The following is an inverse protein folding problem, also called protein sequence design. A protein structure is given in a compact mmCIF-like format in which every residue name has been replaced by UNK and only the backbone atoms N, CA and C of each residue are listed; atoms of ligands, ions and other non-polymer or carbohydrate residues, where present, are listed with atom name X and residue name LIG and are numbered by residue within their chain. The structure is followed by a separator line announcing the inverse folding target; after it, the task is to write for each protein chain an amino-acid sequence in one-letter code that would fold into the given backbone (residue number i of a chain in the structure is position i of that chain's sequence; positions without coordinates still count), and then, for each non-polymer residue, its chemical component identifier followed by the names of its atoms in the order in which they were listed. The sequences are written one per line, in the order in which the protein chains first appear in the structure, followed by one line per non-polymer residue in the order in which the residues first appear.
data_IF_956436847556
#
_entry.id   IF_956436847556
#
_cell.length_a   1.000
_cell.length_b   1.000
_cell.length_c   1.000
_cell.angle_alpha   90.00
_cell.angle_beta   90.00
_cell.angle_gamma   90.00
#
_symmetry.space_group_name_H-M   'P 1'
#
loop_
_entity.id
_entity.type
_entity.pdbx_description
1 polymer ?
#
# COMPACT_ATOMS: atom_id res chain seq x y z
N UNK A 1 -5.76 -18.70 24.14
CA UNK A 1 -5.57 -17.42 23.21
C UNK A 1 -6.49 -16.52 23.26
N UNK A 2 -6.32 -14.98 23.51
CA UNK A 2 -7.16 -14.21 23.44
C UNK A 2 -7.47 -14.49 21.64
N UNK A 3 -8.92 -14.46 21.33
CA UNK A 3 -9.11 -13.85 19.96
C UNK A 3 -8.41 -12.93 19.28
N UNK A 4 -7.31 -13.26 18.37
CA UNK A 4 -6.91 -12.19 17.78
C UNK A 4 -7.84 -11.58 16.82
N UNK A 5 -7.71 -9.84 17.26
CA UNK A 5 -9.09 -9.17 16.99
C UNK A 5 -8.92 -9.10 15.70
N UNK A 6 -10.81 -10.01 14.75
CA UNK A 6 -10.81 -10.15 13.64
C UNK A 6 -11.23 -8.77 12.90
N UNK A 7 -10.26 -8.21 11.50
CA UNK A 7 -10.71 -7.41 11.07
C UNK A 7 -12.02 -6.74 10.99
N UNK A 8 -12.57 -6.25 10.89
CA UNK A 8 -13.90 -5.21 10.69
C UNK A 8 -14.31 -5.58 9.80
N UNK A 9 -15.61 -6.28 9.73
CA UNK A 9 -16.43 -6.58 8.27
C UNK A 9 -16.21 -5.32 7.02
N UNK A 10 -16.50 -4.13 7.51
CA UNK A 10 -16.19 -3.32 6.30
C UNK A 10 -14.68 -2.97 6.41
N UNK A 11 -13.66 -3.37 6.73
CA UNK A 11 -12.51 -3.26 6.62
C UNK A 11 -12.00 -4.34 5.82
N UNK A 12 -12.69 -5.63 6.06
CA UNK A 12 -12.41 -7.71 5.23
C UNK A 12 -13.35 -7.16 3.82
N UNK A 13 -14.38 -6.17 3.65
CA UNK A 13 -14.62 -6.32 2.13
C UNK A 13 -14.04 -5.08 1.62
N UNK A 14 -13.57 -3.74 2.27
CA UNK A 14 -12.56 -2.99 1.79
C UNK A 14 -11.22 -3.89 1.33
N UNK A 15 -10.69 -4.63 2.01
CA UNK A 15 -9.60 -5.00 1.33
C UNK A 15 -9.87 -6.49 0.33
N UNK A 16 -10.54 -6.87 1.06
CA UNK A 16 -11.30 -7.74 -0.50
C UNK A 16 -11.19 -7.32 -2.22
N UNK A 17 -11.73 -5.79 -1.57
CA UNK A 17 -11.84 -5.07 -2.96
C UNK A 17 -10.61 -4.65 -3.59
N UNK A 18 -9.93 -4.37 -2.87
CA UNK A 18 -8.40 -4.05 -3.27
C UNK A 18 -7.41 -5.05 -3.94
N UNK A 19 -7.10 -6.25 -3.18
CA UNK A 19 -6.78 -7.14 -3.07
C UNK A 19 -7.18 -8.23 -3.78
N UNK A 20 -8.46 -8.62 -4.49
CA UNK A 20 -8.97 -10.02 -5.05
C UNK A 20 -9.03 -11.01 -3.42
N UNK A 21 -7.98 -11.84 -3.95
CA UNK A 21 -8.08 -13.50 -2.99
C UNK A 21 -7.24 -12.75 -1.73
N UNK A 22 -8.07 -12.00 -0.75
CA UNK A 22 -7.54 -11.32 0.37
C UNK A 22 -7.90 -12.62 1.26
N UNK A 23 -7.23 -12.93 2.37
CA UNK A 23 -6.94 -13.75 3.55
C UNK A 23 -6.23 -12.97 4.64
N UNK A 24 -7.32 -12.59 5.89
CA UNK A 24 -6.82 -11.66 7.17
C UNK A 24 -5.65 -12.69 7.63
N UNK A 25 -5.06 -13.64 7.39
CA UNK A 25 -4.50 -14.64 8.32
C UNK A 25 -3.11 -14.12 7.09
N UNK A 26 -2.86 -14.53 6.01
CA UNK A 26 -2.06 -14.32 4.93
C UNK A 26 -1.56 -12.44 5.27
N UNK A 27 -2.21 -11.95 5.42
CA UNK A 27 -2.51 -10.30 6.01
C UNK A 27 -1.96 -9.68 7.33
N UNK A 28 -1.83 -10.70 7.63
CA UNK A 28 -0.69 -10.60 9.07
C UNK A 28 0.24 -11.57 9.37
N UNK A 29 0.33 -12.07 8.12
CA UNK A 29 1.40 -12.80 8.05
C UNK A 29 2.34 -13.00 6.54
N UNK A 30 2.27 -11.67 6.35
CA UNK A 30 2.93 -12.04 5.06
C UNK A 30 4.29 -12.21 4.60
N UNK A 31 5.30 -12.63 5.48
CA UNK A 31 6.62 -12.93 5.75
C UNK A 31 6.92 -14.41 6.05
N UNK A 32 5.52 -14.93 6.47
CA UNK A 32 5.79 -16.45 6.53
C UNK A 32 5.32 -17.41 5.49
N UNK A 33 6.11 -18.34 5.77
CA UNK A 33 5.91 -19.45 4.39
C UNK A 33 5.01 -20.07 4.90
N UNK A 34 4.28 -20.02 5.82
CA UNK A 34 3.06 -21.12 6.23
C UNK A 34 1.47 -20.35 5.98
N UNK A 35 1.84 -18.96 5.60
CA UNK A 35 0.09 -18.31 5.52
C UNK A 35 0.19 -18.04 4.53
N UNK A 36 -0.50 -18.24 3.26
CA UNK A 36 -0.84 -18.50 1.73
C UNK A 36 -2.08 -17.77 1.84
N UNK A 37 -2.47 -17.56 0.48
CA UNK A 37 -3.96 -17.02 0.63
C UNK A 37 -5.46 -18.07 1.18
N UNK A 38 -5.03 -19.34 0.94
CA UNK A 38 -5.64 -20.44 1.33
C UNK A 38 -6.73 -20.34 0.31
N UNK A 39 -6.73 -19.86 -1.17
CA UNK A 39 -7.21 -20.18 -1.90
C UNK A 39 -6.63 -20.65 -2.88
N UNK A 40 -7.62 -21.45 -3.94
CA UNK A 40 -7.17 -21.99 -5.37
C UNK A 40 -5.97 -20.54 -5.99
N UNK A 41 -5.33 -20.22 -6.70
CA UNK A 41 -4.47 -19.18 -7.71
C UNK A 41 -5.92 -18.91 -8.50
N UNK A 42 -5.88 -17.89 -8.92
CA UNK A 42 -6.70 -17.47 -10.20
C UNK A 42 -5.96 -17.24 -11.35
N UNK A 43 -5.82 -17.98 -12.52
CA UNK A 43 -4.74 -18.54 -13.70
C UNK A 43 -5.70 -18.04 -14.93
N UNK A 44 -5.29 -16.74 -15.57
CA UNK A 44 -6.14 -16.19 -17.29
C UNK A 44 -4.91 -16.00 -18.39
N UNK A 45 -5.09 -16.84 -19.20
CA UNK A 45 -4.08 -16.37 -20.40
C UNK A 45 -4.52 -15.53 -20.78
N UNK A 46 -3.93 -14.26 -20.67
CA UNK A 46 -3.80 -12.77 -20.63
C UNK A 46 -3.44 -12.52 -22.12
N UNK A 47 -2.39 -13.16 -23.31
CA UNK A 47 -2.69 -12.98 -24.69
C UNK A 47 -1.58 -13.98 -24.40
N UNK A 48 -1.05 -14.60 -25.62
CA UNK A 48 -0.73 -16.56 -26.37
C UNK A 48 0.39 -16.14 -25.06
N UNK A 49 0.50 -17.33 -24.67
CA UNK A 49 1.65 -17.77 -23.58
C UNK A 49 1.99 -17.02 -23.11
N UNK A 50 1.09 -15.74 -22.40
CA UNK A 50 1.60 -14.96 -21.33
C UNK A 50 0.45 -15.44 -20.22
N UNK A 51 0.27 -15.61 -19.10
CA UNK A 51 -0.77 -15.53 -17.98
C UNK A 51 -0.55 -14.63 -17.01
N UNK A 52 -1.19 -13.84 -16.32
CA UNK A 52 -2.00 -13.44 -15.10
C UNK A 52 -1.52 -14.15 -14.39
N UNK A 53 -1.37 -14.56 -12.98
CA UNK A 53 -1.94 -15.51 -12.09
C UNK A 53 -1.89 -14.70 -10.57
N UNK A 54 -2.85 -14.62 -9.76
CA UNK A 54 -2.80 -13.91 -8.77
C UNK A 54 -3.32 -15.36 -7.68
N UNK A 55 -2.07 -15.53 -7.19
CA UNK A 55 -1.71 -16.64 -6.11
C UNK A 55 -2.35 -15.78 -4.58
N UNK A 56 -2.90 -14.86 -3.94
CA UNK A 56 -2.94 -14.22 -2.95
C UNK A 56 -3.44 -12.92 -3.22
N UNK A 57 -3.17 -12.37 -2.54
CA UNK A 57 -3.30 -10.37 -2.37
C UNK A 57 -2.25 -9.63 -3.27
N UNK A 58 -1.34 -10.07 -3.83
CA UNK A 58 -0.44 -10.17 -5.51
C UNK A 58 -0.99 -10.60 -6.41
N UNK A 59 -0.83 -10.09 -7.81
CA UNK A 59 -0.65 -10.40 -9.12
C UNK A 59 0.95 -10.53 -9.74
N UNK A 60 0.72 -11.69 -10.60
CA UNK A 60 2.34 -12.08 -11.32
C UNK A 60 1.37 -12.58 -12.78
N UNK A 61 3.10 -12.08 -13.26
CA UNK A 61 2.84 -12.09 -15.11
C UNK A 61 3.52 -13.43 -15.33
N UNK A 62 3.39 -14.26 -15.92
CA UNK A 62 4.63 -15.25 -16.51
C UNK A 62 4.21 -15.32 -18.55
N UNK A 63 5.28 -14.91 -18.35
CA UNK A 63 5.83 -14.99 -19.76
C UNK A 63 6.20 -16.53 -20.13
N UNK A 64 5.64 -17.42 -20.98
CA UNK A 64 6.72 -18.55 -21.86
C UNK A 64 7.25 -18.24 -23.07
N UNK A 65 8.84 -18.30 -22.88
CA UNK A 65 9.54 -18.22 -24.15
C UNK A 65 9.95 -19.56 -24.57
N UNK A 66 10.63 -19.75 -25.61
CA UNK A 66 11.40 -21.15 -25.96
C UNK A 66 12.63 -21.51 -25.21
N UNK A 67 13.20 -20.23 -24.36
CA UNK A 67 14.65 -20.68 -23.92
C UNK A 67 13.88 -20.97 -22.08
N UNK A 68 12.80 -20.25 -21.96
CA UNK A 68 12.04 -20.61 -20.54
C UNK A 68 11.02 -19.32 -20.59
N UNK A 69 10.80 -19.70 -18.53
CA UNK A 69 9.91 -18.83 -18.35
C UNK A 69 10.27 -17.39 -17.86
N UNK A 70 9.73 -16.24 -18.07
CA UNK A 70 10.06 -15.07 -17.49
C UNK A 70 8.67 -15.25 -16.59
N UNK A 71 9.32 -14.57 -15.04
CA UNK A 71 8.35 -14.18 -13.82
C UNK A 71 8.12 -12.81 -13.63
N UNK A 72 7.17 -12.03 -13.61
CA UNK A 72 7.45 -10.67 -13.07
C UNK A 72 6.45 -11.10 -11.75
N UNK A 73 7.56 -10.30 -10.68
CA UNK A 73 6.82 -10.73 -9.00
C UNK A 73 6.66 -11.75 -8.91
N UNK A 74 6.57 -12.55 -7.31
CA UNK A 74 6.48 -13.94 -6.56
C UNK A 74 5.52 -13.94 -5.54
N UNK A 75 4.41 -12.98 -5.53
CA UNK A 75 3.85 -12.89 -4.45
C UNK A 75 4.36 -13.15 -2.57
N UNK A 76 3.63 -12.83 -1.91
CA UNK A 76 3.99 -12.99 -0.69
C UNK A 76 4.73 -14.48 -0.01
N UNK A 77 5.14 -14.59 0.57
CA UNK A 77 6.04 -15.72 1.06
C UNK A 77 5.31 -16.87 1.44
N UNK A 78 4.32 -16.85 1.99
CA UNK A 78 2.83 -17.99 1.83
C UNK A 78 2.30 -18.37 0.33
N UNK A 79 2.76 -17.67 -0.48
CA UNK A 79 2.19 -17.47 -1.86
C UNK A 79 3.12 -18.29 -2.70
N UNK A 80 4.55 -18.84 -2.07
CA UNK A 80 5.38 -19.35 -3.25
C UNK A 80 4.81 -21.10 -3.60
N UNK A 81 4.41 -21.72 -2.82
CA UNK A 81 3.98 -23.38 -2.72
C UNK A 81 2.84 -23.02 -4.07
N UNK A 82 1.68 -22.59 -4.13
CA UNK A 82 0.82 -22.03 -5.06
C UNK A 82 1.30 -21.82 -6.50
N UNK A 83 1.94 -20.63 -6.29
CA UNK A 83 2.10 -19.90 -7.42
C UNK A 83 3.11 -20.86 -8.17
N UNK A 84 4.05 -21.60 -7.38
CA UNK A 84 4.93 -22.80 -8.33
C UNK A 84 3.82 -23.88 -8.81
N UNK A 85 2.86 -24.47 -8.00
CA UNK A 85 1.93 -25.18 -8.93
C UNK A 85 1.36 -24.91 -10.00
N UNK A 86 0.93 -23.63 -9.83
CA UNK A 86 0.50 -22.68 -10.78
C UNK A 86 0.94 -22.51 -12.09
N UNK A 87 2.58 -22.29 -12.14
CA UNK A 87 3.16 -22.14 -13.23
C UNK A 87 3.53 -23.38 -13.75
N UNK A 88 3.59 -24.39 -12.87
CA UNK A 88 4.02 -25.89 -13.26
C UNK A 88 3.07 -26.94 -13.88
N UNK A 89 1.06 -25.99 -13.84
CA UNK A 89 0.46 -26.71 -14.80
C UNK A 89 0.32 -26.24 -15.81
N UNK A 90 0.79 -25.10 -15.93
CA UNK A 90 1.24 -24.17 -17.38
C UNK A 90 2.02 -24.58 -17.80
N UNK A 91 3.23 -24.92 -17.54
CA UNK A 91 4.27 -25.34 -18.17
C UNK A 91 5.18 -25.57 -17.50
N UNK A 92 6.05 -27.03 -18.57
CA UNK A 92 7.43 -27.39 -17.50
C UNK A 92 8.83 -26.88 -18.16
N UNK A 93 8.33 -25.90 -18.47
CA UNK A 93 9.79 -24.63 -19.26
C UNK A 93 10.45 -24.38 -17.67
N UNK A 94 11.90 -24.40 -17.64
CA UNK A 94 12.83 -23.94 -16.35
C UNK A 94 12.20 -22.40 -16.91
N UNK A 95 12.34 -22.45 -14.96
CA UNK A 95 12.28 -20.38 -15.21
C UNK A 95 13.40 -20.00 -15.32
N UNK A 96 13.74 -18.99 -15.82
CA UNK A 96 14.82 -18.93 -16.79
C UNK A 96 15.24 -17.61 -15.69
N UNK A 97 13.79 -16.39 -15.74
CA UNK A 97 14.19 -15.26 -15.17
C UNK A 97 13.09 -15.01 -14.15
N UNK A 98 13.53 -14.02 -13.81
CA UNK A 98 12.78 -13.70 -12.67
C UNK A 98 12.75 -11.78 -12.23
N UNK A 99 11.46 -11.07 -12.69
CA UNK A 99 11.86 -9.51 -12.36
C UNK A 99 11.18 -9.26 -10.85
N UNK A 100 11.89 -8.47 -10.26
CA UNK A 100 11.11 -7.69 -9.25
C UNK A 100 10.84 -6.62 -9.44
N UNK A 101 9.49 -6.43 -9.90
CA UNK A 101 8.60 -4.84 -9.67
C UNK A 101 9.35 -3.47 -8.82
N UNK A 102 9.13 -4.31 -7.21
CA UNK A 102 9.84 -3.24 -6.27
C UNK A 102 10.16 -4.23 -5.04
N UNK A 103 10.59 -3.58 -4.30
CA UNK A 103 11.48 -3.89 -2.97
C UNK A 103 9.79 -4.35 -2.07
N UNK A 104 9.03 -4.18 -2.25
CA UNK A 104 7.72 -4.50 -1.43
C UNK A 104 7.61 -6.05 -0.71
N UNK A 105 6.93 -6.52 0.13
CA UNK A 105 7.38 -7.99 0.46
C UNK A 105 6.37 -9.04 -0.20
N UNK A 106 5.21 -8.64 -0.53
CA UNK A 106 4.39 -9.24 -1.27
C UNK A 106 4.72 -9.54 -3.05
N UNK A 107 5.74 -8.78 -3.15
CA UNK A 107 5.89 -8.70 -4.50
C UNK A 107 6.95 -9.59 -5.00
N UNK A 108 8.27 -10.17 -3.88
CA UNK A 108 9.19 -11.08 -3.99
C UNK A 108 9.45 -11.88 -3.38
N UNK A 109 8.75 -12.41 -2.16
CA UNK A 109 8.99 -13.10 -1.22
C UNK A 109 8.39 -14.83 -1.62
N UNK A 110 7.70 -14.97 -2.73
CA UNK A 110 7.15 -16.60 -2.68
C UNK A 110 8.35 -16.80 -3.52
N UNK A 111 9.57 -16.37 -4.12
CA UNK A 111 10.67 -17.12 -4.70
C UNK A 111 11.07 -18.04 -4.33
N UNK A 112 11.20 -18.66 -2.63
CA UNK A 112 11.99 -19.33 -2.23
C UNK A 112 11.42 -20.81 -2.36
N UNK A 113 10.31 -20.96 -2.85
CA UNK A 113 9.81 -22.12 -3.05
C UNK A 113 9.65 -22.89 -4.47
N UNK A 114 10.78 -22.12 -5.62
CA UNK A 114 11.20 -22.15 -6.79
C UNK A 114 12.26 -22.66 -6.91
N UNK A 115 12.97 -22.14 -5.79
CA UNK A 115 14.90 -22.25 -5.72
C UNK A 115 14.77 -23.71 -4.51
N UNK A 116 13.66 -23.70 -3.43
CA UNK A 116 13.81 -25.30 -2.75
C UNK A 116 13.13 -26.09 -3.78
N UNK A 117 12.32 -26.09 -4.81
CA UNK A 117 12.18 -27.05 -6.04
C UNK A 117 13.23 -27.24 -7.35
N UNK A 118 14.22 -26.50 -6.66
CA UNK A 118 15.36 -26.84 -7.96
C UNK A 118 16.05 -25.55 -9.13
N UNK A 119 14.81 -24.78 -8.96
CA UNK A 119 15.04 -23.90 -9.84
C UNK A 119 16.29 -22.78 -9.55
N UNK A 120 17.01 -22.44 -10.60
CA UNK A 120 18.04 -21.14 -10.59
C UNK A 120 17.53 -20.04 -11.59
N UNK A 121 16.70 -19.19 -11.44
CA UNK A 121 16.43 -17.70 -12.07
C UNK A 121 17.11 -16.78 -11.94
N UNK A 122 17.50 -16.51 -13.05
CA UNK A 122 18.84 -15.22 -13.02
C UNK A 122 17.47 -14.06 -12.68
N UNK A 123 17.56 -13.49 -11.38
CA UNK A 123 16.65 -12.04 -10.35
C UNK A 123 17.34 -11.10 -11.00
N UNK A 124 16.29 -9.80 -11.30
CA UNK A 124 16.93 -8.96 -11.74
C UNK A 124 15.48 -7.47 -11.27
N UNK A 125 16.03 -6.83 -10.89
CA UNK A 125 15.22 -5.49 -10.33
C UNK A 125 15.99 -4.15 -10.58
N UNK A 126 15.35 -3.28 -10.39
CA UNK A 126 16.22 -1.82 -10.29
C UNK A 126 17.11 -1.89 -9.04
N UNK A 127 18.18 -0.93 -9.36
CA UNK A 127 19.09 -0.87 -8.33
C UNK A 127 19.07 0.04 -7.24
N UNK A 128 17.56 0.45 -6.93
CA UNK A 128 17.01 0.87 -5.77
C UNK A 128 16.77 -0.46 -4.48
N UNK A 129 16.10 -2.33 -5.21
CA UNK A 129 15.73 -2.76 -4.79
C UNK A 129 16.67 -3.00 -3.26
N UNK A 130 18.07 -3.42 -3.29
CA UNK A 130 18.52 -3.60 -2.39
C UNK A 130 18.81 -2.84 -1.15
N UNK A 131 18.89 -1.64 -1.57
CA UNK A 131 18.50 -0.19 -0.54
C UNK A 131 17.34 -0.20 0.42
N UNK A 132 15.91 -0.71 -0.50
CA UNK A 132 14.95 -0.67 0.26
C UNK A 132 14.83 -1.79 0.97
N UNK A 133 15.59 -3.32 0.89
CA UNK A 133 15.54 -4.38 1.47
C UNK A 133 16.57 -4.12 3.02
N UNK A 134 17.54 -3.74 2.43
CA UNK A 134 18.33 -3.08 3.89
C UNK A 134 17.32 -1.81 5.23
N UNK A 135 16.78 -1.34 4.25
CA UNK A 135 16.25 -0.14 5.02
C UNK A 135 14.80 -0.92 5.77
N UNK A 136 14.10 -1.76 5.13
CA UNK A 136 13.20 -3.12 5.87
C UNK A 136 13.69 -3.81 6.96
N UNK A 137 15.35 -4.34 6.42
CA UNK A 137 16.06 -4.46 7.96
C UNK A 137 16.25 -3.91 9.11
N UNK A 138 16.73 -2.70 8.93
CA UNK A 138 16.95 -1.35 9.82
C UNK A 138 15.44 -1.13 10.81
N UNK A 139 14.35 -1.26 10.04
CA UNK A 139 13.09 -0.94 10.67
C UNK A 139 12.33 -1.63 10.66
N UNK A 140 12.83 -2.93 10.68
CA UNK A 140 11.84 -4.39 10.81
C UNK A 140 10.64 -4.41 11.82
N UNK A 141 11.02 -3.65 13.32
CA UNK A 141 9.58 -3.44 14.29
C UNK A 141 8.74 -2.45 13.98
N UNK A 142 9.30 -1.52 13.71
CA UNK A 142 8.66 -0.60 12.86
C UNK A 142 7.80 -0.94 11.98
N UNK A 143 7.79 -1.57 10.23
CA UNK A 143 7.04 -2.44 9.41
C UNK A 143 6.15 -3.50 10.29
N UNK A 144 6.89 -4.37 11.38
CA UNK A 144 5.98 -5.41 11.65
C UNK A 144 4.75 -4.54 12.13
N UNK A 145 5.28 -3.20 13.30
CA UNK A 145 4.03 -2.75 14.06
C UNK A 145 2.96 -1.83 12.91
N UNK A 146 3.31 -1.04 11.82
CA UNK A 146 2.46 0.17 11.38
C UNK A 146 1.32 -1.11 10.00
N UNK A 147 2.15 -2.18 9.84
CA UNK A 147 1.03 -3.45 8.81
C UNK A 147 0.67 -4.03 9.72
N UNK A 148 0.85 -4.37 11.20
CA UNK A 148 0.05 -5.48 11.64
C UNK A 148 0.46 -6.68 11.64
N UNK A 149 1.46 -6.79 11.50
CA UNK A 149 2.21 -8.00 10.72
C UNK A 149 2.78 -8.64 12.64
N UNK A 150 2.15 -10.38 12.05
CA UNK A 150 2.55 -11.25 13.61
C UNK A 150 3.54 -12.23 13.11
N UNK A 151 4.21 -12.66 14.02
CA UNK A 151 5.06 -13.72 14.06
C UNK A 151 4.79 -14.88 13.41
N UNK A 152 5.44 -15.87 12.64
CA UNK A 152 4.74 -16.67 12.24
C UNK A 152 4.71 -18.17 13.14
N UNK A 153 3.76 -19.20 13.07
CA UNK A 153 3.41 -20.07 14.17
C UNK A 153 4.68 -21.23 14.45
N UNK A 154 6.08 -21.11 13.88
CA UNK A 154 7.12 -21.52 13.80
C UNK A 154 8.08 -20.72 14.76
N UNK A 155 7.81 -19.74 15.28
CA UNK A 155 8.53 -18.21 15.80
C UNK A 155 9.29 -17.32 14.15
N UNK A 156 8.83 -17.37 13.09
CA UNK A 156 9.41 -16.92 12.03
C UNK A 156 9.24 -15.55 12.30
N UNK A 157 10.13 -14.84 11.80
CA UNK A 157 9.75 -13.40 11.89
C UNK A 157 8.76 -12.26 11.57
N UNK A 158 7.85 -11.53 12.03
CA UNK A 158 7.17 -10.57 11.76
C UNK A 158 7.18 -9.53 10.74
N UNK A 159 8.71 -9.72 10.35
CA UNK A 159 8.93 -8.79 9.43
C UNK A 159 10.46 -8.84 9.53
N UNK A 160 11.00 -9.17 7.68
CA UNK A 160 12.40 -9.22 7.78
C UNK A 160 13.73 -8.45 8.34
N UNK A 161 14.36 -9.33 8.73
CA UNK A 161 15.48 -8.40 10.07
C UNK A 161 16.63 -8.98 9.28
N UNK A 162 17.21 -9.74 8.63
CA UNK A 162 18.46 -10.02 8.28
C UNK A 162 18.80 -10.29 7.04
N UNK A 163 19.81 -10.65 6.46
CA UNK A 163 19.98 -10.71 5.05
C UNK A 163 19.79 -12.25 3.88
N UNK A 164 19.75 -13.16 4.85
CA UNK A 164 19.32 -14.45 4.34
C UNK A 164 17.72 -14.38 4.45
N UNK A 165 16.79 -13.34 4.76
CA UNK A 165 15.56 -13.59 4.78
C UNK A 165 14.82 -13.05 3.24
N UNK A 166 15.80 -12.31 2.27
CA UNK A 166 15.91 -11.94 1.00
C UNK A 166 16.56 -12.61 0.10
N UNK A 167 15.71 -13.00 -1.57
CA UNK A 167 16.23 -13.00 -2.02
C UNK A 167 16.80 -11.94 -2.85
N UNK A 168 18.40 -11.74 -3.21
CA UNK A 168 18.92 -10.31 -3.80
C UNK A 168 18.95 -10.82 -5.17
N UNK A 169 18.71 -9.58 -5.63
CA UNK A 169 18.88 -9.27 -7.10
C UNK A 169 20.69 -9.95 -7.90
N UNK A 170 20.18 -10.64 -8.54
CA UNK A 170 21.80 -10.97 -9.04
C UNK A 170 22.22 -9.95 -9.77
N UNK A 171 21.03 -9.08 -10.99
CA UNK A 171 21.29 -8.42 -11.64
C UNK A 171 20.75 -6.85 -11.43
N UNK A 172 21.52 -5.85 -11.14
CA UNK A 172 20.53 -4.43 -11.33
C UNK A 172 20.33 -3.30 -12.50
N UNK A 173 19.50 -2.61 -12.89
CA UNK A 173 19.53 -1.88 -13.79
C UNK A 173 19.47 -0.26 -12.91
N UNK A 174 19.51 1.22 -13.84
CA UNK A 174 19.18 2.37 -13.61
C UNK A 174 17.74 2.53 -14.55
N UNK A 175 17.80 2.65 -15.77
CA UNK A 175 16.92 3.69 -16.28
C UNK A 175 15.53 3.04 -16.95
N UNK A 176 16.53 1.82 -17.60
CA UNK A 176 16.27 0.57 -18.32
C UNK A 176 16.87 -0.59 -18.77
N UNK A 177 16.25 -1.68 -19.09
CA UNK A 177 17.03 -3.01 -19.65
C UNK A 177 16.17 -3.97 -20.89
N UNK A 178 16.79 -4.08 -21.06
CA UNK A 178 16.24 -4.81 -22.11
C UNK A 178 16.88 -6.47 -22.63
N UNK A 179 15.47 -7.18 -22.58
CA UNK A 179 16.35 -8.72 -22.12
C UNK A 179 15.20 -9.02 -23.18
N UNK A 180 16.83 -10.21 -24.11
CA UNK A 180 15.90 -11.06 -24.80
C UNK A 180 15.92 -12.54 -24.23
N UNK A 181 14.82 -13.40 -24.63
CA UNK A 181 14.55 -14.47 -23.81
C UNK A 181 13.77 -15.20 -25.00
N UNK A 182 14.47 -16.49 -25.72
CA UNK A 182 14.16 -17.31 -26.70
C UNK A 182 13.68 -16.55 -27.66
N UNK A 183 14.50 -15.53 -28.04
CA UNK A 183 14.27 -14.44 -29.45
C UNK A 183 13.26 -13.65 -29.31
N UNK A 184 12.23 -12.99 -28.24
CA UNK A 184 11.51 -12.65 -27.58
C UNK A 184 11.47 -10.90 -26.85
N UNK A 185 11.66 -10.04 -27.11
CA UNK A 185 12.02 -8.68 -26.35
C UNK A 185 10.76 -8.46 -25.27
N UNK A 186 12.08 -8.16 -24.49
CA UNK A 186 11.09 -7.92 -22.73
C UNK A 186 12.00 -6.73 -22.07
N UNK A 187 11.14 -5.50 -22.18
CA UNK A 187 11.57 -3.96 -21.85
C UNK A 187 11.28 -3.49 -20.58
N UNK A 188 12.39 -3.43 -19.56
CA UNK A 188 12.38 -3.17 -18.20
C UNK A 188 12.18 -1.74 -18.22
N UNK A 189 10.93 -0.79 -17.46
CA UNK A 189 11.44 0.56 -17.33
C UNK A 189 11.55 0.97 -15.98
N UNK A 190 12.34 1.75 -15.52
CA UNK A 190 12.46 2.13 -13.99
C UNK A 190 11.11 3.40 -13.88
N UNK A 191 10.67 3.64 -12.74
CA UNK A 191 9.57 4.85 -12.60
C UNK A 191 9.82 4.50 -11.42
N UNK A 192 8.58 5.67 -10.88
CA UNK A 192 8.64 5.88 -9.21
C UNK A 192 7.51 6.13 -8.98
N UNK A 193 6.70 5.28 -7.72
CA UNK A 193 5.59 5.40 -7.83
C UNK A 193 5.15 5.63 -6.36
N UNK A 194 5.02 4.15 -5.87
CA UNK A 194 4.84 4.08 -4.78
C UNK A 194 6.09 3.60 -3.65
N UNK A 195 6.89 3.49 -4.55
CA UNK A 195 7.97 3.35 -4.17
C UNK A 195 9.29 4.24 -5.08
N UNK A 196 10.87 4.31 -4.28
CA UNK A 196 12.00 4.49 -5.79
C UNK A 196 12.49 3.98 -6.42
N UNK A 197 11.95 2.70 -6.63
CA UNK A 197 12.19 1.12 -7.19
C UNK A 197 11.66 0.51 -8.28
N UNK A 198 10.04 1.12 -8.30
CA UNK A 198 9.50 0.75 -8.87
C UNK A 198 9.73 0.41 -10.70
N UNK A 199 9.33 -0.71 -11.07
CA UNK A 199 9.77 -1.60 -12.65
C UNK A 199 8.32 -2.37 -13.42
N UNK A 200 8.24 -1.31 -14.23
CA UNK A 200 7.10 -2.46 -15.43
C UNK A 200 7.70 -2.70 -16.39
N UNK A 201 7.30 -3.94 -16.92
CA UNK A 201 7.95 -4.72 -18.22
C UNK A 201 6.73 -4.52 -19.62
N UNK A 202 7.27 -4.62 -20.13
CA UNK A 202 6.88 -4.03 -21.67
C UNK A 202 6.89 -5.33 -22.44
N UNK A 203 6.47 -6.18 -22.92
CA UNK A 203 6.60 -7.37 -24.13
C UNK A 203 6.12 -6.79 -25.49
N UNK A 204 6.48 -6.16 -25.96
CA UNK A 204 5.97 -5.31 -27.60
C UNK A 204 5.27 -6.56 -28.38
N UNK A 205 6.33 -7.58 -28.70
CA UNK A 205 5.61 -8.26 -29.10
C UNK A 205 4.29 -9.18 -29.18
N UNK A 206 3.84 -9.13 -27.90
CA UNK A 206 2.79 -9.59 -27.70
C UNK A 206 2.09 -8.12 -26.93
N UNK A 207 1.88 -7.02 -27.24
CA UNK A 207 1.33 -5.78 -26.82
C UNK A 207 0.74 -5.46 -24.83
N UNK A 208 1.68 -6.24 -24.61
CA UNK A 208 1.49 -6.75 -22.84
C UNK A 208 2.42 -5.60 -22.30
N UNK A 209 1.45 -5.10 -21.06
CA UNK A 209 2.20 -4.18 -19.92
C UNK A 209 2.20 -5.22 -18.51
N UNK A 210 3.20 -5.87 -17.76
CA UNK A 210 2.61 -6.32 -16.43
C UNK A 210 4.04 -5.03 -15.91
N UNK A 211 2.53 -4.14 -14.96
CA UNK A 211 2.98 -2.79 -14.45
C UNK A 211 3.40 -3.25 -12.91
N UNK A 212 4.05 -4.04 -12.17
CA UNK A 212 3.45 -4.38 -11.11
C UNK A 212 2.36 -3.05 -10.16
N UNK A 213 3.24 -2.12 -9.37
CA UNK A 213 2.22 -1.62 -8.33
C UNK A 213 2.02 0.14 -9.10
N UNK A 214 2.12 0.13 -10.44
CA UNK A 214 2.32 1.33 -11.02
C UNK A 214 0.79 1.38 -11.46
N UNK A 215 0.07 -0.13 -11.93
CA UNK A 215 -1.67 -0.11 -11.89
C UNK A 215 -1.84 -1.22 -10.69
N UNK A 216 -3.12 -1.10 -10.35
CA UNK A 216 -3.48 -1.45 -9.49
C UNK A 216 -4.89 -1.72 -9.43
N UNK A 217 -6.16 -0.79 -10.46
CA UNK A 217 -7.10 -0.15 -10.23
C UNK A 217 -8.18 0.37 -9.40
N UNK A 218 -7.67 1.04 -8.43
CA UNK A 218 -8.03 1.59 -7.64
C UNK A 218 -6.98 3.13 -7.77
N UNK A 219 -7.61 3.82 -6.83
CA UNK A 219 -6.77 5.43 -6.31
C UNK A 219 -5.43 5.05 -5.47
N UNK A 220 -4.27 5.37 -6.84
CA UNK A 220 -2.85 5.12 -6.07
C UNK A 220 -2.53 5.20 -5.00
N UNK A 221 -1.69 4.75 -4.10
CA UNK A 221 -1.82 4.45 -2.82
C UNK A 221 -0.46 5.35 -2.94
N UNK A 222 -0.71 6.62 -3.14
CA UNK A 222 0.61 8.38 -3.32
C UNK A 222 0.54 8.64 -1.68
N UNK A 223 -0.45 8.13 -0.80
CA UNK A 223 -0.63 9.42 0.23
C UNK A 223 -0.37 8.62 1.69
N UNK A 224 -0.01 7.37 1.61
CA UNK A 224 -0.18 6.33 3.25
C UNK A 224 0.00 7.03 4.05
N UNK A 225 -0.24 7.79 5.15
CA UNK A 225 0.02 8.45 6.30
C UNK A 225 1.16 7.72 7.19
N UNK A 226 1.14 6.28 7.03
CA UNK A 226 2.40 5.64 7.87
C UNK A 226 3.56 5.14 6.66
N UNK A 227 4.01 5.80 6.13
CA UNK A 227 4.64 4.93 5.01
C UNK A 227 5.86 5.82 5.16
N UNK A 228 7.17 5.54 3.57
CA UNK A 228 7.58 7.07 3.49
C UNK A 228 7.32 7.32 2.45
N UNK A 229 8.40 8.28 1.58
CA UNK A 229 7.95 9.14 0.49
C UNK A 229 7.55 8.21 -0.63
N UNK A 230 6.14 8.77 -1.27
CA UNK A 230 5.51 8.45 -2.61
C UNK A 230 5.74 9.15 -3.36
N UNK A 231 5.79 9.20 -4.88
CA UNK A 231 5.83 9.91 -5.98
C UNK A 231 4.80 9.93 -6.78
N UNK A 232 3.75 10.61 -6.22
CA UNK A 232 2.71 11.23 -7.15
C UNK A 232 2.77 11.27 -8.66
N UNK A 233 4.19 12.25 -8.89
CA UNK A 233 4.19 12.76 -10.21
C UNK A 233 5.27 12.19 -11.16
N UNK A 234 5.76 11.27 -10.86
CA UNK A 234 6.61 10.37 -11.30
C UNK A 234 5.67 9.25 -11.60
N UNK A 235 4.75 9.06 -10.83
CA UNK A 235 3.95 8.17 -11.01
C UNK A 235 2.56 8.26 -12.48
N UNK A 236 2.18 9.71 -12.53
CA UNK A 236 1.69 9.96 -13.37
C UNK A 236 2.27 10.06 -14.77
N UNK A 237 3.70 10.47 -14.64
CA UNK A 237 4.63 10.18 -15.63
C UNK A 237 5.06 8.79 -16.29
N UNK A 238 4.72 7.89 -15.38
CA UNK A 238 5.17 6.20 -15.34
C UNK A 238 3.69 6.32 -16.32
N UNK A 239 2.44 6.40 -15.91
CA UNK A 239 0.82 6.53 -16.27
C UNK A 239 1.10 6.58 -18.07
N UNK A 240 1.59 7.82 -18.12
CA UNK A 240 1.83 8.45 -19.63
C UNK A 240 2.48 7.57 -20.43
N UNK A 241 3.98 7.49 -19.93
CA UNK A 241 4.66 6.70 -20.85
C UNK A 241 4.05 5.25 -21.31
N UNK A 242 3.31 4.50 -19.85
CA UNK A 242 2.35 3.69 -20.29
C UNK A 242 1.93 3.41 -21.14
N UNK A 243 0.81 4.43 -21.19
CA UNK A 243 -0.47 4.57 -22.52
C UNK A 243 0.08 4.67 -23.62
N UNK A 244 1.61 5.68 -23.85
CA UNK A 244 2.02 6.16 -25.19
C UNK A 244 2.67 4.81 -25.79
N UNK A 245 2.71 3.73 -25.41
CA UNK A 245 3.38 2.16 -26.14
C UNK A 245 1.90 1.84 -27.00
N UNK A 246 0.92 2.00 -26.08
CA UNK A 246 -0.74 1.70 -26.52
C UNK A 246 -0.97 0.07 -26.33
N UNK A 247 -0.64 -0.31 -25.56
CA UNK A 247 -0.94 -1.63 -24.93
C UNK A 247 -1.95 -2.45 -25.26
N UNK A 248 -2.35 -3.56 -25.56
CA UNK A 248 -3.45 -4.26 -25.62
C UNK A 248 -3.73 -4.96 -24.36
N UNK A 249 -2.90 -5.71 -23.16
CA UNK A 249 -3.42 -5.62 -22.16
C UNK A 249 -2.15 -5.13 -21.07
N UNK A 250 -2.77 -5.23 -19.84
CA UNK A 250 -2.12 -4.72 -18.54
C UNK A 250 -2.01 -5.69 -17.86
N UNK A 251 -1.33 -6.27 -17.24
CA UNK A 251 -1.30 -6.87 -16.31
C UNK A 251 -1.27 -6.11 -14.97
N UNK A 252 -1.62 -6.15 -13.95
CA UNK A 252 -1.34 -4.94 -12.88
C UNK A 252 -0.97 -5.47 -11.59
N UNK A 253 -0.21 -4.68 -10.49
CA UNK A 253 0.28 -5.27 -9.28
C UNK A 253 -0.71 -6.05 -8.35
N UNK A 254 -1.93 -5.30 -8.95
CA UNK A 254 -3.18 -5.52 -7.58
C UNK A 254 -4.54 -5.49 -8.47
N UNK A 255 -5.65 -6.00 -8.17
CA UNK A 255 -6.99 -5.91 -8.97
C UNK A 255 -7.23 -6.38 -10.08
N UNK A 256 -7.90 -6.13 -10.82
CA UNK A 256 -8.46 -6.79 -12.39
C UNK A 256 -7.31 -6.50 -13.47
N UNK A 257 -7.24 -8.20 -14.19
CA UNK A 257 -6.48 -7.57 -15.99
C UNK A 257 -7.29 -6.61 -16.65
N UNK A 258 -6.64 -5.83 -16.92
CA UNK A 258 -7.38 -4.65 -18.16
C UNK A 258 -7.07 -5.68 -19.47
N UNK A 259 -7.61 -5.33 -19.81
CA UNK A 259 -8.09 -5.07 -21.74
C UNK A 259 -8.64 -4.28 -22.97
N UNK A 260 -8.13 -4.22 -23.67
CA UNK A 260 -8.43 -3.44 -24.63
C UNK A 260 -7.94 -2.25 -24.66
N UNK A 261 -7.43 -1.56 -25.92
CA UNK A 261 -6.82 -0.19 -25.89
C UNK A 261 -6.74 1.09 -24.91
N UNK A 262 -8.41 1.03 -25.43
CA UNK A 262 -9.35 1.85 -25.40
C UNK A 262 -9.78 2.24 -23.89
N UNK A 263 -9.67 0.79 -23.24
CA UNK A 263 -9.72 0.94 -21.55
C UNK A 263 -8.60 1.63 -20.58
N UNK A 264 -7.08 0.60 -21.49
CA UNK A 264 -6.08 1.37 -20.85
C UNK A 264 -5.66 2.41 -20.88
N UNK A 265 -5.77 2.94 -22.39
CA UNK A 265 -6.07 4.32 -22.60
C UNK A 265 -6.60 5.57 -21.23
N UNK A 266 -7.99 5.47 -21.22
CA UNK A 266 -8.97 5.56 -20.24
C UNK A 266 -8.72 5.73 -18.69
N UNK A 267 -8.33 4.58 -18.19
CA UNK A 267 -7.39 4.25 -16.87
C UNK A 267 -6.40 5.45 -16.90
N UNK A 268 -5.10 5.10 -17.82
CA UNK A 268 -3.90 5.50 -17.27
C UNK A 268 -3.90 6.98 -17.43
N UNK A 269 -4.69 7.59 -18.61
CA UNK A 269 -4.52 8.84 -18.89
C UNK A 269 -5.41 9.45 -17.96
N UNK A 270 -6.77 8.78 -16.49
CA UNK A 270 -7.40 9.33 -16.02
C UNK A 270 -6.65 9.20 -14.64
N UNK A 271 -5.64 8.19 -14.37
CA UNK A 271 -4.51 8.33 -13.40
C UNK A 271 -3.55 9.17 -13.08
N UNK A 272 -3.41 9.38 -14.72
CA UNK A 272 -2.17 10.44 -14.40
C UNK A 272 -2.88 12.26 -14.57
N UNK A 273 -4.07 12.20 -15.19
CA UNK A 273 -4.47 13.82 -14.72
C UNK A 273 -4.92 13.98 -13.38
N UNK A 274 -5.33 12.55 -12.41
CA UNK A 274 -5.89 12.50 -10.87
C UNK A 274 -4.51 13.04 -10.09
N UNK A 275 -3.24 12.71 -10.49
CA UNK A 275 -2.16 12.77 -9.80
C UNK A 275 -1.54 13.79 -9.69
N UNK A 276 -1.47 14.10 -11.34
CA UNK A 276 -0.92 16.07 -11.57
C UNK A 276 -2.09 17.07 -10.77
N UNK A 277 -3.36 16.75 -10.84
CA UNK A 277 -4.02 17.57 -10.40
C UNK A 277 -4.05 17.86 -9.22
N UNK A 278 -3.78 16.59 -8.11
CA UNK A 278 -3.34 17.26 -6.66
C UNK A 278 -1.68 17.56 -6.47
N UNK A 279 -1.01 17.19 -7.58
CA UNK A 279 0.55 17.82 -7.25
C UNK A 279 0.76 19.27 -7.73
N UNK A 280 -0.11 19.62 -8.71
CA UNK A 280 -0.35 20.98 -9.15
C UNK A 280 -1.15 21.94 -7.81
N UNK A 281 -1.90 21.61 -7.97
CA UNK A 281 -2.96 22.28 -6.79
C UNK A 281 -1.94 22.36 -5.50
N UNK A 282 -1.40 21.38 -4.68
CA UNK A 282 -0.38 21.11 -3.18
C UNK A 282 0.81 22.42 -4.02
N UNK A 283 1.30 22.01 -5.19
CA UNK A 283 2.48 23.08 -5.18
C UNK A 283 2.26 24.51 -5.64
N UNK A 284 1.21 25.03 -6.02
CA UNK A 284 0.52 26.17 -6.26
C UNK A 284 0.43 26.75 -5.07
N UNK A 285 -0.89 25.94 -4.36
CA UNK A 285 -0.42 26.42 -2.97
C UNK A 285 0.78 26.38 -2.09
N UNK A 286 1.53 25.30 -1.90
CA UNK A 286 3.25 26.00 -1.65
C UNK A 286 4.12 27.19 -2.40
N UNK A 287 3.35 27.44 -3.34
CA UNK A 287 4.27 28.62 -4.25
C UNK A 287 3.24 29.84 -3.42
N UNK A 288 2.09 29.77 -3.50
CA UNK A 288 1.29 30.99 -2.54
C UNK A 288 1.26 31.52 -1.49
N UNK A 289 2.30 30.62 -0.80
CA UNK A 289 2.64 30.79 0.83
C UNK A 289 1.30 30.26 1.58
N UNK A 290 0.53 29.61 0.92
CA UNK A 290 -1.11 29.25 1.61
C UNK A 290 -0.38 27.58 2.86
N UNK A 291 -1.05 27.95 3.86
CA UNK A 291 -0.78 27.27 5.33
C UNK A 291 -1.69 25.34 4.53
N UNK A 292 -0.21 24.95 4.57
CA UNK A 292 -0.11 23.18 4.48
C UNK A 292 -1.75 22.85 4.60
N UNK A 293 -2.37 23.05 5.77
CA UNK A 293 -3.95 22.31 6.05
C UNK A 293 -5.07 22.66 5.58
N UNK A 294 -4.35 24.87 5.18
CA UNK A 294 -5.67 24.78 4.04
C UNK A 294 -5.42 24.45 2.45
N UNK A 295 -4.52 24.19 2.42
CA UNK A 295 -4.05 23.47 0.75
C UNK A 295 -4.89 22.20 0.85
N UNK A 296 -4.88 21.23 1.78
CA UNK A 296 -5.63 20.11 2.20
C UNK A 296 -6.70 20.38 1.88
N UNK A 297 -7.55 21.19 2.84
CA UNK A 297 -8.92 21.83 3.05
C UNK A 297 -9.34 22.54 1.74
N UNK A 298 -8.58 22.96 0.69
CA UNK A 298 -9.36 23.03 -0.26
C UNK A 298 -9.21 22.54 -1.40
N UNK A 299 -8.51 21.52 -1.36
CA UNK A 299 -8.61 20.08 -2.48
C UNK A 299 -9.57 20.42 -2.72
N UNK A 300 -9.93 19.98 -4.16
CA UNK A 300 -11.29 19.80 -4.99
C UNK A 300 -10.68 18.40 -6.15
N UNK A 301 -11.08 17.18 -6.24
CA UNK A 301 -10.48 16.21 -7.67
C UNK A 301 -12.06 16.84 -8.15
N UNK A 302 -11.76 17.08 -9.63
CA UNK A 302 -12.68 17.08 -10.46
C UNK A 302 -13.75 16.19 -10.46
N UNK A 303 -15.04 16.07 -10.61
CA UNK A 303 -16.12 15.34 -10.47
C UNK A 303 -15.87 14.00 -11.18
N UNK A 304 -15.64 14.07 -12.80
CA UNK A 304 -15.19 12.97 -13.52
C UNK A 304 -14.28 12.42 -13.16
N UNK A 305 -13.11 12.55 -12.69
CA UNK A 305 -12.06 11.90 -11.85
C UNK A 305 -12.05 11.12 -10.89
N UNK A 306 -13.36 11.68 -10.01
CA UNK A 306 -13.49 11.22 -8.55
C UNK A 306 -14.08 9.72 -9.01
N UNK A 307 -15.38 10.19 -9.74
CA UNK A 307 -15.82 9.19 -10.51
C UNK A 307 -15.50 8.46 -11.01
N UNK A 308 -14.54 8.04 -10.87
CA UNK A 308 -13.34 7.04 -12.78
C UNK A 308 -13.97 5.57 -11.77
N UNK A 309 -13.77 4.49 -12.12
CA UNK A 309 -14.38 3.19 -11.69
C UNK A 309 -13.05 2.67 -11.31
N UNK A 310 -11.77 3.20 -12.13
CA UNK A 310 -10.47 2.48 -11.75
C UNK A 310 -9.98 3.31 -10.46
N UNK A 311 -10.28 4.50 -10.26
CA UNK A 311 -9.46 5.30 -9.06
C UNK A 311 -10.42 5.72 -8.21
N UNK A 312 -11.27 4.95 -7.52
CA UNK A 312 -12.11 4.58 -6.29
C UNK A 312 -10.96 4.37 -5.21
N UNK A 313 -11.30 5.32 -4.09
CA UNK A 313 -10.61 5.96 -3.00
C UNK A 313 -10.51 4.37 -2.12
N UNK A 314 -11.15 3.38 -2.52
CA UNK A 314 -10.72 2.15 -1.89
C UNK A 314 -10.07 1.77 -0.41
N UNK A 315 -8.06 2.46 -1.31
CA UNK A 315 -6.95 1.95 -0.29
C UNK A 315 -6.77 3.60 0.49
N UNK A 316 -6.50 3.85 -0.64
CA UNK A 316 -5.70 5.61 -0.17
C UNK A 316 -6.91 6.73 -0.22
N UNK A 317 -6.40 8.11 -0.42
CA UNK A 317 -7.10 9.50 -0.54
C UNK A 317 -6.71 10.45 -0.98
N UNK A 318 -7.50 11.53 -1.50
CA UNK A 318 -6.98 12.46 -2.37
C UNK A 318 -5.87 13.30 -0.86
N UNK A 319 -6.95 13.39 0.11
CA UNK A 319 -6.29 14.48 0.98
C UNK A 319 -4.79 13.40 1.72
N UNK A 320 -4.81 11.87 1.66
CA UNK A 320 -3.34 11.53 2.19
C UNK A 320 -2.34 12.13 0.75
N UNK A 321 -2.79 11.62 -0.56
CA UNK A 321 -1.77 12.04 -1.67
C UNK A 321 -1.66 13.48 -1.38
N UNK A 322 -2.07 14.28 -1.30
CA UNK A 322 -2.09 16.08 -0.97
C UNK A 322 -1.11 16.02 0.01
N UNK A 323 -1.06 15.42 1.05
CA UNK A 323 -0.21 15.81 2.80
C UNK A 323 1.53 14.90 2.49
N UNK A 324 0.76 13.95 1.16
CA UNK A 324 2.63 13.08 0.72
C UNK A 324 3.26 14.44 0.01
N UNK A 325 2.49 14.97 -1.21
CA UNK A 325 3.10 15.74 -1.83
C UNK A 325 3.74 17.44 -1.28
N UNK A 326 3.25 17.62 -0.12
CA UNK A 326 3.41 18.82 0.55
C UNK A 326 4.56 18.16 1.34
N UNK A 327 4.89 17.12 1.99
CA UNK A 327 5.38 16.68 3.01
C UNK A 327 7.14 16.55 2.15
N UNK A 328 7.08 16.29 1.17
CA UNK A 328 8.31 16.10 -0.21
C UNK A 328 8.92 17.48 -0.58
N UNK A 329 8.09 18.30 -0.90
CA UNK A 329 8.46 19.35 -0.92
C UNK A 329 8.51 20.80 0.10
N UNK A 330 7.37 20.47 0.93
CA UNK A 330 7.62 21.75 2.13
C UNK A 330 8.18 21.76 3.48
N UNK A 331 8.40 20.06 3.49
CA UNK A 331 8.67 19.70 4.32
C UNK A 331 7.57 19.00 5.37
N UNK A 332 8.19 19.12 7.24
CA UNK A 332 7.00 18.28 7.95
C UNK A 332 6.34 19.40 8.59
N UNK A 333 6.33 20.69 8.71
CA UNK A 333 6.29 21.99 9.50
C UNK A 333 4.91 21.94 8.71
N UNK A 334 3.64 22.65 9.77
CA UNK A 334 2.19 22.36 9.41
C UNK A 334 2.02 23.93 9.06
N UNK A 335 3.30 24.74 9.12
CA UNK A 335 2.92 26.35 9.32
C UNK A 335 2.64 27.22 10.39
N UNK A 336 1.86 26.41 11.45
CA UNK A 336 1.55 27.23 12.91
C UNK A 336 2.94 27.30 13.37
N UNK A 337 2.70 28.27 13.84
CA UNK A 337 4.15 28.53 14.76
C UNK A 337 4.29 27.82 16.30
N UNK A 338 3.24 27.92 16.83
CA UNK A 338 2.83 26.39 18.29
C UNK A 338 3.47 25.84 17.63
N UNK A 339 3.34 24.97 16.39
CA UNK A 339 3.31 23.47 16.29
C UNK A 339 4.86 23.28 15.94
N UNK A 340 5.78 24.28 15.82
CA UNK A 340 6.78 24.42 15.52
C UNK A 340 7.40 23.29 17.04
N UNK A 341 7.74 23.99 18.34
CA UNK A 341 7.98 23.31 19.32
C UNK A 341 7.13 23.09 20.22
N UNK A 342 5.97 22.20 19.83
CA UNK A 342 4.86 22.61 20.81
C UNK A 342 4.94 22.16 22.39
N UNK A 343 4.27 22.45 22.96
CA UNK A 343 3.89 21.85 24.54
C UNK A 343 3.27 20.43 24.09
N UNK A 344 4.14 19.50 25.03
CA UNK A 344 3.74 18.01 25.14
C UNK A 344 2.08 17.62 24.93
N UNK A 345 1.69 17.15 24.18
CA UNK A 345 -0.10 16.94 23.56
C UNK A 345 -0.62 16.97 25.16
N UNK A 346 0.12 15.62 26.42
CA UNK A 346 -0.97 15.41 26.99
C UNK A 346 -0.80 16.68 28.04
N UNK A 347 -0.31 17.87 28.44
CA UNK A 347 -0.22 19.34 28.77
C UNK A 347 -1.24 20.05 27.96
N UNK A 348 -1.15 19.97 26.46
CA UNK A 348 -2.10 20.44 26.00
C UNK A 348 -3.33 20.19 26.09
N UNK A 349 -3.78 19.06 26.54
CA UNK A 349 -4.86 18.37 26.20
C UNK A 349 -5.36 18.75 27.78
N UNK A 350 -5.09 18.32 28.74
CA UNK A 350 -4.76 18.79 29.97
C UNK A 350 -5.45 19.99 30.23
N UNK A 351 -4.90 21.29 29.84
CA UNK A 351 -5.52 21.88 29.91
C UNK A 351 -6.80 22.97 29.17
N UNK A 352 -6.62 22.06 27.61
CA UNK A 352 -7.86 22.51 27.37
C UNK A 352 -9.05 22.08 27.94
N UNK A 353 -8.88 20.82 28.62
CA UNK A 353 -9.84 20.00 29.71
C UNK A 353 -10.46 20.91 30.82
N UNK A 354 -9.27 21.50 31.47
CA UNK A 354 -9.61 22.24 32.81
C UNK A 354 -10.38 23.45 31.96
N UNK A 355 -9.94 24.04 31.17
CA UNK A 355 -10.96 25.18 30.28
C UNK A 355 -12.61 24.84 30.64
N UNK A 356 -12.24 23.67 29.48
CA UNK A 356 -13.77 23.40 29.42
C UNK A 356 -14.77 22.74 30.80
N UNK A 357 -14.31 22.67 31.59
CA UNK A 357 -14.56 22.25 32.97
C UNK A 357 -14.72 20.76 32.67
N UNK A 358 -13.87 19.85 32.64
CA UNK A 358 -13.11 18.50 32.51
C UNK A 358 -13.11 17.19 31.44
N UNK A 359 -12.98 16.38 31.79
CA UNK A 359 -12.97 15.47 30.69
C UNK A 359 -14.14 14.93 30.31
N UNK A 360 -15.07 15.04 31.00
CA UNK A 360 -16.31 14.54 30.98
C UNK A 360 -17.14 15.56 29.98
N UNK A 361 -17.16 16.66 29.97
CA UNK A 361 -17.17 17.65 29.19
C UNK A 361 -17.68 17.34 27.70
N UNK A 362 -15.55 17.62 27.29
CA UNK A 362 -15.24 17.35 26.15
C UNK A 362 -15.54 15.97 25.75
N UNK A 363 -15.86 14.57 26.23
CA UNK A 363 -16.81 13.43 26.10
C UNK A 363 -17.90 13.51 25.75
N UNK A 364 -18.32 14.39 26.24
CA UNK A 364 -19.80 14.18 26.53
C UNK A 364 -20.62 15.19 24.50
N UNK A 365 -19.66 16.32 24.41
CA UNK A 365 -19.44 17.22 23.41
C UNK A 365 -18.76 16.34 22.17
N UNK A 366 -18.23 15.45 22.52
CA UNK A 366 -17.98 14.62 21.31
C UNK A 366 -18.80 13.98 20.98
N UNK A 367 -19.74 13.28 21.48
CA UNK A 367 -20.78 11.97 21.50
C UNK A 367 -21.94 12.77 20.48
N UNK A 368 -22.23 14.51 21.21
CA UNK A 368 -23.56 14.96 20.70
C UNK A 368 -22.50 15.70 18.85
N UNK A 369 -21.50 15.53 19.17
CA UNK A 369 -20.64 16.29 17.40
C UNK A 369 -20.65 14.38 16.40
N UNK A 370 -20.55 13.26 17.13
CA UNK A 370 -19.82 11.99 16.26
C UNK A 370 -20.64 11.96 15.00
N UNK A 371 -22.24 12.63 14.87
CA UNK A 371 -23.12 12.31 13.78
C UNK A 371 -22.75 13.42 12.63
N UNK A 372 -22.39 14.58 13.37
CA UNK A 372 -22.66 15.65 12.54
C UNK A 372 -21.24 16.54 12.26
N UNK A 373 -20.27 16.47 12.93
CA UNK A 373 -18.61 16.92 12.42
C UNK A 373 -18.29 15.72 13.34
N UNK A 374 -17.79 14.51 12.82
CA UNK A 374 -17.06 13.15 13.17
C UNK A 374 -15.80 13.79 13.69
N UNK A 375 -15.07 14.85 12.61
CA UNK A 375 -14.16 15.44 12.56
C UNK A 375 -13.89 16.15 13.71
N UNK A 376 -14.56 17.49 14.17
CA UNK A 376 -14.48 17.74 15.35
C UNK A 376 -14.33 16.44 16.47
N UNK A 377 -15.56 15.97 16.70
CA UNK A 377 -15.86 14.74 17.86
C UNK A 377 -14.32 13.81 17.74
N UNK A 378 -13.60 13.34 16.90
CA UNK A 378 -12.77 12.88 16.86
C UNK A 378 -11.77 14.17 18.01
N UNK A 379 -11.61 15.07 17.49
CA UNK A 379 -10.37 15.94 18.24
C UNK A 379 -10.77 16.23 19.70
N UNK A 380 -11.83 16.62 20.25
CA UNK A 380 -12.31 16.87 21.44
C UNK A 380 -12.26 15.30 22.33
N UNK A 381 -12.48 14.24 21.80
CA UNK A 381 -12.63 12.54 22.23
C UNK A 381 -11.16 12.14 22.46
N UNK A 382 -10.08 12.71 21.61
CA UNK A 382 -8.88 12.47 21.59
C UNK A 382 -8.31 13.74 23.00
N UNK A 383 -8.22 14.83 22.96
CA UNK A 383 -8.28 15.50 24.46
C UNK A 383 -8.64 15.47 25.49
N UNK A 384 -9.76 14.81 25.77
CA UNK A 384 -10.39 14.12 26.77
C UNK A 384 -9.47 12.90 26.88
N UNK A 385 -9.19 11.68 26.26
CA UNK A 385 -8.26 10.77 26.46
C UNK A 385 -6.78 11.27 26.81
N UNK A 386 -6.39 12.17 26.27
CA UNK A 386 -4.87 12.99 26.17
C UNK A 386 -4.21 13.13 27.71
N UNK A 387 -5.95 13.98 27.89
CA UNK A 387 -5.85 15.08 29.48
C UNK A 387 -6.03 13.68 30.80
N UNK A 388 -6.56 12.97 30.40
CA UNK A 388 -6.38 12.03 31.64
C UNK A 388 -6.52 10.20 31.25
N UNK A 389 -5.45 9.61 31.22
CA UNK A 389 -5.63 8.34 30.12
C UNK A 389 -6.47 7.48 31.51
N UNK A 390 -5.91 7.54 32.71
CA UNK A 390 -7.02 6.73 33.51
C UNK A 390 -8.72 6.66 33.61
N UNK A 391 -8.84 7.75 33.12
CA UNK A 391 -10.74 7.96 32.92
C UNK A 391 -11.27 7.12 31.96
N UNK A 392 -12.10 6.55 32.73
CA UNK A 392 -12.52 5.49 31.77
C UNK A 392 -13.59 5.66 30.68
N UNK A 393 -14.65 6.96 30.92
CA UNK A 393 -15.43 7.52 30.34
C UNK A 393 -14.54 7.86 29.16
N UNK A 394 -13.24 8.70 29.73
CA UNK A 394 -12.91 9.35 27.99
C UNK A 394 -12.25 8.11 27.02
N UNK A 395 -11.36 7.27 27.71
CA UNK A 395 -11.40 5.69 27.11
C UNK A 395 -12.51 5.44 26.53
N UNK A 396 -13.50 5.33 26.81
CA UNK A 396 -14.36 4.57 26.01
C UNK A 396 -15.22 5.78 24.93
N UNK A 397 -15.15 6.55 25.13
CA UNK A 397 -15.39 8.34 24.25
C UNK A 397 -14.31 8.35 23.21
N UNK A 398 -12.60 8.29 23.28
CA UNK A 398 -12.25 8.04 22.39
C UNK A 398 -12.16 6.88 21.24
N UNK A 399 -12.42 5.95 22.29
CA UNK A 399 -12.24 4.36 21.11
C UNK A 399 -13.92 4.62 20.24
N UNK A 400 -14.61 5.01 21.06
CA UNK A 400 -16.23 5.02 20.50
C UNK A 400 -16.29 5.83 19.45
N UNK A 401 -16.16 6.86 19.21
CA UNK A 401 -15.78 8.33 18.33
C UNK A 401 -15.36 7.52 17.10
N UNK A 402 -14.03 7.44 17.20
CA UNK A 402 -13.18 6.98 16.61
C UNK A 402 -13.33 5.63 15.65
N UNK A 403 -13.76 4.90 16.02
CA UNK A 403 -14.86 3.71 15.47
C UNK A 403 -15.87 3.65 14.59
N UNK A 404 -17.00 4.71 15.16
CA UNK A 404 -17.80 5.63 14.45
C UNK A 404 -17.47 5.88 13.07
N UNK A 405 -16.58 7.01 13.35
CA UNK A 405 -15.56 7.50 11.87
C UNK A 405 -15.12 6.41 11.28
N UNK A 406 -14.18 5.91 11.75
CA UNK A 406 -13.75 4.53 10.78
C UNK A 406 -14.73 3.46 10.47
N UNK A 407 -15.68 3.39 10.93
CA UNK A 407 -17.24 2.83 9.91
C UNK A 407 -17.58 3.52 8.61
N UNK A 408 -17.67 4.95 8.61
CA UNK A 408 -18.11 5.71 7.68
C UNK A 408 -16.99 6.03 6.58
N UNK A 409 -15.61 5.45 6.70
CA UNK A 409 -14.49 5.49 5.98
C UNK A 409 -14.41 5.14 4.77
N UNK A 410 -14.31 5.45 3.40
CA UNK A 410 -14.36 4.35 2.32
C UNK A 410 -12.62 3.81 2.00
N UNK A 411 -12.10 4.61 2.86
CA UNK A 411 -10.48 4.50 1.89
C UNK A 411 -10.07 3.60 3.38
N UNK A 412 -9.23 1.83 3.27
CA UNK A 412 -8.77 0.83 4.09
C UNK A 412 -7.78 1.64 4.94
N UNK A 413 -7.43 2.57 4.43
CA UNK A 413 -6.16 3.40 5.15
C UNK A 413 -6.80 4.46 6.55
N UNK A 414 -7.83 4.92 5.62
CA UNK A 414 -8.52 6.02 6.94
C UNK A 414 -9.35 4.90 7.83
N UNK A 415 -9.81 3.53 7.75
CA UNK A 415 -10.43 2.72 8.19
C UNK A 415 -9.24 1.94 9.26
N UNK A 416 -8.25 1.85 9.15
CA UNK A 416 -7.16 1.03 9.89
C UNK A 416 -6.64 2.38 11.03
N UNK A 417 -6.22 3.44 10.22
CA UNK A 417 -5.42 4.47 10.90
C UNK A 417 -6.46 5.32 12.20
N UNK A 418 -7.81 5.32 12.09
CA UNK A 418 -8.54 5.75 12.90
C UNK A 418 -9.09 4.89 14.34
N UNK A 419 -8.83 3.47 14.26
CA UNK A 419 -8.42 2.52 15.16
C UNK A 419 -7.64 2.36 15.33
N UNK A 420 -6.06 2.77 15.37
CA UNK A 420 -5.11 3.01 16.36
C UNK A 420 -5.67 3.56 17.93
N UNK A 421 -6.67 4.37 18.00
CA UNK A 421 -7.43 4.76 19.20
C UNK A 421 -7.63 3.43 20.42
N UNK A 422 -8.31 2.34 19.69
CA UNK A 422 -8.17 1.22 20.57
C UNK A 422 -7.25 0.34 20.85
N UNK A 423 -6.19 0.49 19.73
CA UNK A 423 -4.74 0.06 20.59
C UNK A 423 -4.17 0.92 21.48
N UNK A 424 -4.41 2.31 21.55
CA UNK A 424 -3.62 3.23 22.65
C UNK A 424 -4.51 2.60 23.75
N UNK A 425 -6.14 2.54 23.99
CA UNK A 425 -6.78 2.13 24.95
C UNK A 425 -6.66 0.60 25.60
N UNK A 426 -6.59 0.35 24.90
CA UNK A 426 -6.01 -1.17 25.77
C UNK A 426 -4.69 -1.22 26.01
N UNK A 427 -3.90 0.11 25.91
CA UNK A 427 -2.37 0.09 26.51
C UNK A 427 -2.84 0.82 27.82
N UNK A 428 -3.63 2.03 27.75
CA UNK A 428 -3.71 2.24 28.78
C UNK A 428 -4.61 1.25 30.28
N UNK A 429 -5.38 0.74 29.33
CA UNK A 429 -6.30 -0.16 30.90
C UNK A 429 -5.02 -0.90 31.23
N UNK A 430 -4.20 -1.88 29.86
CA UNK A 430 -3.34 -2.48 30.59
C UNK A 430 -2.23 -2.12 31.48
N UNK A 431 -1.52 -0.68 31.84
CA UNK A 431 -1.05 -0.13 32.62
C UNK A 431 -1.25 0.40 33.84
N UNK A 432 -3.06 1.25 33.73
CA UNK A 432 -3.73 0.51 35.12
C UNK A 432 -4.12 -0.35 35.70
N UNK A 433 -4.02 -1.38 35.08
CA UNK A 433 -4.14 -2.54 35.64
C UNK A 433 -2.75 -3.14 36.64
N UNK A 434 -1.74 -2.37 36.13
CA UNK A 434 -0.57 -2.92 36.80
C UNK A 434 -0.08 -2.15 37.60
#
# INVERSE_FOLDING_TARGET
MPNAPTFPDNQRRTAESAFGLFSPDQARHIFSRAHGSGREPLVVEAAPRTHYIQPGMVNVALFETDEGLLLVDCGCAGDGPALLAAVRAISARPLHTVVYTHGHSDHAFGLWAFLEAGERPRVIAHENVPAHFRRYMKTSGLNARVNGQLPGPDGGPAWASKESDFVWPDETYRDALTLTIGGERFELFHAKGETDDATWVWAPERGVIAAGDLVTGYLPNAGNPKKVQRYAEEWADAADAMAALRPEVIIPGHGDLVRGAAGIQDELGAMARYLRHIVDHALDGLNAGTPPEEIVESLRVPAELAAHPRLVAIYDKPEFICRNVIRRYGGWWNGHPADLLPAPKAAQAAEIARLAGGTAVLAARARELQDTDPRMASHLAEWAFLADRSDPGAQDCYAEVLEHRASAEPSLMAQVNLRVSRQWVERARKEAAR
#
